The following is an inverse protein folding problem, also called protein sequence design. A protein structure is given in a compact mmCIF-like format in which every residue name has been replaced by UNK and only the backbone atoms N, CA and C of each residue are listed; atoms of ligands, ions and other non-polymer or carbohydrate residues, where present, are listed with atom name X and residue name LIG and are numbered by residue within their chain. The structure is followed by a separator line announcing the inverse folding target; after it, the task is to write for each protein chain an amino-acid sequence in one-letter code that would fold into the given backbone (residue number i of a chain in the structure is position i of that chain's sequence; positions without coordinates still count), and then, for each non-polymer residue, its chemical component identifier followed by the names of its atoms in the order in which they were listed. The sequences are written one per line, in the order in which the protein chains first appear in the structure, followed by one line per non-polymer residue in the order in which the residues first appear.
data_IF_557767061680
#
_entry.id   IF_557767061680
#
_cell.length_a   1.000
_cell.length_b   1.000
_cell.length_c   1.000
_cell.angle_alpha   90.00
_cell.angle_beta   90.00
_cell.angle_gamma   90.00
#
_symmetry.space_group_name_H-M   'P 1'
#
loop_
_entity.id
_entity.type
_entity.pdbx_description
1 polymer ?
#
# COMPACT_ATOMS: atom_id res chain seq x y z
N UNK A 1 2.69 -21.02 -6.84
CA UNK A 1 3.65 -20.60 -6.67
C UNK A 1 3.55 -19.22 -5.70
N UNK A 2 4.01 -19.26 -4.71
CA UNK A 2 3.51 -17.86 -3.65
C UNK A 2 3.86 -16.51 -4.26
N UNK A 3 2.50 -15.55 -4.65
CA UNK A 3 2.39 -14.30 -4.98
C UNK A 3 3.70 -13.68 -4.32
N UNK A 4 4.90 -13.45 -4.46
CA UNK A 4 5.53 -12.61 -3.66
C UNK A 4 6.01 -11.23 -3.41
N UNK A 5 5.61 -10.32 -2.16
CA UNK A 5 5.65 -8.89 -2.44
C UNK A 5 7.35 -8.34 -2.27
N UNK A 6 7.01 -7.66 -3.68
CA UNK A 6 8.67 -6.93 -3.73
C UNK A 6 8.35 -5.54 -3.34
N UNK A 7 9.70 -5.35 -2.56
CA UNK A 7 9.33 -3.79 -1.89
C UNK A 7 10.74 -3.29 -2.45
N UNK A 8 10.81 -2.09 -2.83
CA UNK A 8 11.38 -0.88 -3.30
C UNK A 8 11.20 0.57 -2.91
N UNK A 9 12.40 1.47 -3.20
CA UNK A 9 12.86 2.39 -2.12
C UNK A 9 10.85 3.23 -1.83
N UNK A 10 10.72 3.24 -2.90
CA UNK A 10 8.97 4.10 -2.86
C UNK A 10 7.84 3.39 -3.38
N UNK A 11 8.20 1.90 -3.47
CA UNK A 11 6.58 1.63 -4.18
C UNK A 11 6.95 0.11 -3.65
N UNK A 12 5.87 -1.03 -3.76
CA UNK A 12 5.93 -2.22 -3.27
C UNK A 12 4.59 -2.75 -4.64
N UNK A 13 4.90 -4.00 -4.91
CA UNK A 13 4.57 -4.50 -5.93
C UNK A 13 4.15 -5.82 -6.21
N UNK A 14 3.76 -6.72 -7.07
CA UNK A 14 3.02 -7.93 -6.85
C UNK A 14 3.21 -8.34 -8.36
N UNK A 15 4.04 -9.57 -8.57
CA UNK A 15 3.94 -10.36 -9.97
C UNK A 15 2.73 -11.02 -9.60
N UNK A 16 2.12 -11.85 -11.09
CA UNK A 16 1.45 -12.80 -10.95
C UNK A 16 2.36 -13.88 -11.47
N UNK A 17 1.67 -15.36 -11.36
CA UNK A 17 2.34 -16.74 -11.84
C UNK A 17 3.06 -16.31 -12.98
N UNK A 18 2.39 -15.56 -14.01
CA UNK A 18 2.93 -15.31 -15.61
C UNK A 18 4.03 -14.40 -15.60
N UNK A 19 4.56 -13.49 -14.34
CA UNK A 19 5.50 -12.44 -14.16
C UNK A 19 4.99 -11.44 -14.27
N UNK A 20 3.64 -11.08 -14.57
CA UNK A 20 2.88 -9.97 -14.95
C UNK A 20 2.89 -8.79 -13.80
N UNK A 21 3.16 -7.06 -14.17
CA UNK A 21 3.01 -7.28 -12.88
C UNK A 21 1.62 -6.39 -12.13
N UNK A 22 0.94 -7.65 -11.19
CA UNK A 22 -0.49 -7.62 -11.05
C UNK A 22 -0.62 -6.62 -10.04
N UNK A 23 0.13 -6.32 -8.93
CA UNK A 23 -0.40 -4.93 -8.62
C UNK A 23 0.86 -4.17 -8.06
N UNK A 24 0.85 -2.87 -7.58
CA UNK A 24 1.28 -2.01 -6.99
C UNK A 24 1.19 -0.92 -5.99
N UNK A 25 1.58 -0.45 -5.39
CA UNK A 25 1.37 0.69 -4.62
C UNK A 25 2.87 1.75 -4.44
N UNK A 26 2.53 2.95 -4.93
CA UNK A 26 3.83 3.64 -4.79
C UNK A 26 2.96 4.53 -3.32
N UNK A 27 4.29 5.33 -2.92
CA UNK A 27 4.39 5.89 -1.86
C UNK A 27 5.82 6.87 -1.89
N UNK A 28 5.59 8.04 -1.28
CA UNK A 28 6.40 9.24 -1.41
C UNK A 28 6.97 10.09 0.09
N UNK A 29 7.87 9.94 0.81
CA UNK A 29 7.75 10.30 1.72
C UNK A 29 7.55 12.08 1.30
N UNK A 30 6.06 12.33 2.49
CA UNK A 30 6.35 13.83 2.94
C UNK A 30 6.51 14.20 3.83
N UNK A 31 7.81 14.77 3.94
CA UNK A 31 8.10 15.38 5.40
C UNK A 31 9.30 14.50 6.45
N UNK A 32 9.36 15.03 7.05
CA UNK A 32 10.55 14.38 8.33
C UNK A 32 9.74 13.19 8.80
N UNK A 33 8.64 12.73 9.21
CA UNK A 33 7.83 11.35 9.45
C UNK A 33 6.55 11.41 8.87
N UNK A 34 6.33 11.69 7.27
CA UNK A 34 5.16 10.84 7.12
C UNK A 34 5.28 10.67 5.39
N UNK A 35 4.20 9.63 4.96
CA UNK A 35 4.91 9.07 3.56
C UNK A 35 3.17 8.97 2.72
N UNK A 36 3.02 9.54 1.91
CA UNK A 36 2.12 10.10 1.05
C UNK A 36 2.42 8.78 0.13
N UNK A 37 0.56 7.96 -0.01
CA UNK A 37 0.30 7.06 -0.76
C UNK A 37 0.12 8.23 -2.29
N UNK A 38 0.41 7.85 -3.25
CA UNK A 38 0.13 8.62 -4.39
C UNK A 38 -0.81 7.91 -5.67
N UNK A 39 -0.01 6.60 -5.68
CA UNK A 39 -0.79 5.57 -6.50
C UNK A 39 -0.91 4.25 -5.91
N UNK A 40 -2.24 3.87 -6.14
CA UNK A 40 -2.35 2.13 -6.34
C UNK A 40 -2.51 1.67 -7.52
N UNK A 41 -1.89 0.82 -8.04
CA UNK A 41 -2.85 0.09 -9.20
C UNK A 41 -2.83 -1.65 -8.78
N UNK A 42 -4.08 -2.09 -9.28
CA UNK A 42 -4.47 -3.32 -8.74
C UNK A 42 -4.98 -4.32 -9.88
N UNK A 43 -4.47 -4.91 -10.90
CA UNK A 43 -4.79 -5.81 -11.61
C UNK A 43 -6.34 -6.26 -11.69
N UNK A 44 -7.41 -6.42 -12.88
CA UNK A 44 -8.71 -7.13 -12.33
C UNK A 44 -8.58 -8.84 -12.02
N UNK A 45 -7.44 -9.29 -12.56
CA UNK A 45 -7.75 -10.69 -12.19
C UNK A 45 -7.28 -10.77 -10.60
N UNK A 46 -6.34 -9.84 -9.96
CA UNK A 46 -6.18 -9.74 -8.70
C UNK A 46 -7.20 -8.98 -7.46
N UNK A 47 -8.16 -8.53 -8.56
CA UNK A 47 -9.53 -7.73 -7.44
C UNK A 47 -10.53 -8.58 -7.00
N UNK A 48 -10.61 -8.36 -5.83
CA UNK A 48 -11.69 -9.13 -5.13
C UNK A 48 -10.12 -10.20 -4.24
N UNK A 49 -9.25 -10.57 -4.34
CA UNK A 49 -8.70 -11.44 -3.62
C UNK A 49 -7.78 -10.58 -2.69
N UNK A 50 -8.18 -9.24 -2.35
CA UNK A 50 -7.59 -8.37 -1.05
C UNK A 50 -6.22 -8.08 -1.54
N UNK A 51 -5.55 -8.17 -2.32
CA UNK A 51 -3.86 -7.94 -2.43
C UNK A 51 -3.43 -6.39 -2.40
N UNK A 52 -4.62 -5.43 -2.80
CA UNK A 52 -4.50 -4.30 -2.37
C UNK A 52 -4.35 -3.89 -1.27
N UNK A 53 -5.22 -4.37 -0.64
CA UNK A 53 -5.53 -4.62 1.47
C UNK A 53 -3.86 -4.63 2.13
N UNK A 54 -3.12 -6.07 1.47
CA UNK A 54 -1.82 -6.92 1.72
C UNK A 54 -0.77 -5.63 1.94
N UNK A 55 -0.90 -4.99 0.35
CA UNK A 55 0.08 -3.90 -0.13
C UNK A 55 0.40 -2.86 0.76
N UNK A 56 -1.24 -2.08 0.95
CA UNK A 56 -1.46 -1.27 1.90
C UNK A 56 -1.07 -1.62 3.33
N UNK A 57 -1.49 -3.04 3.59
CA UNK A 57 -1.11 -3.17 4.73
C UNK A 57 0.43 -3.39 5.64
N UNK A 58 1.04 -3.67 4.55
CA UNK A 58 3.04 -3.83 4.16
C UNK A 58 3.26 -2.52 4.19
N UNK A 59 2.94 -1.54 3.66
CA UNK A 59 3.52 -0.06 4.13
C UNK A 59 2.48 0.46 5.67
N UNK A 60 1.60 -0.16 5.38
CA UNK A 60 1.24 0.43 7.49
C UNK A 60 2.20 -0.43 8.66
N UNK A 61 2.52 -1.60 8.20
CA UNK A 61 3.58 -2.18 9.18
C UNK A 61 4.58 -1.34 9.23
N UNK A 62 5.21 -0.95 7.79
CA UNK A 62 6.68 -0.42 7.53
C UNK A 62 6.47 0.78 8.64
N UNK A 63 5.43 1.89 8.02
CA UNK A 63 5.06 3.00 9.03
C UNK A 63 5.13 3.00 10.48
N UNK A 64 4.44 1.71 11.09
CA UNK A 64 4.06 1.40 12.59
C UNK A 64 5.45 1.24 12.81
N UNK A 65 6.15 0.55 11.96
CA UNK A 65 8.23 -0.02 12.68
C UNK A 65 8.58 1.15 12.92
N UNK A 66 8.72 2.01 11.56
CA UNK A 66 9.99 3.26 11.80
C UNK A 66 9.17 4.69 12.48
N UNK A 67 7.53 4.68 12.66
CA UNK A 67 6.74 5.49 13.29
C UNK A 67 6.43 6.45 12.63
N UNK A 68 6.70 6.66 11.17
CA UNK A 68 5.97 7.53 10.20
C UNK A 68 4.60 7.66 10.10
N UNK A 69 3.66 8.27 9.77
CA UNK A 69 2.59 8.48 9.22
C UNK A 69 2.45 8.74 7.72
N UNK A 70 0.92 8.00 7.44
CA UNK A 70 0.69 7.67 6.02
C UNK A 70 -0.54 8.85 5.39
N UNK A 71 0.02 9.26 4.82
CA UNK A 71 -0.86 10.06 3.75
C UNK A 71 -1.56 9.73 2.69
N UNK A 72 -2.87 9.07 2.62
CA UNK A 72 -3.83 8.79 1.61
C UNK A 72 -4.01 9.28 0.06
N UNK A 73 -3.34 10.04 -0.53
CA UNK A 73 -4.31 10.82 -1.33
C UNK A 73 -4.86 10.06 -2.42
N UNK A 74 -4.14 9.20 -3.02
CA UNK A 74 -5.07 8.15 -4.03
C UNK A 74 -6.66 8.00 -3.17
N UNK A 75 -7.75 7.96 -3.81
CA UNK A 75 -9.26 7.76 -3.70
C UNK A 75 -8.75 6.25 -3.23
N UNK A 76 -8.45 5.32 -3.71
CA UNK A 76 -8.66 4.07 -2.98
C UNK A 76 -8.23 3.59 -1.75
N UNK A 77 -6.89 4.31 -1.48
CA UNK A 77 -6.27 4.14 -0.35
C UNK A 77 -7.28 4.97 0.49
N UNK A 78 -7.94 6.27 0.43
CA UNK A 78 -8.59 6.84 1.39
C UNK A 78 -10.09 6.03 1.61
N UNK A 79 -10.70 5.43 0.90
CA UNK A 79 -11.24 3.98 0.85
C UNK A 79 -11.17 2.87 1.95
N UNK A 80 -9.98 2.77 1.44
CA UNK A 80 -9.33 1.54 2.64
C UNK A 80 -9.11 1.92 4.09
N UNK A 81 -8.96 3.05 4.17
CA UNK A 81 -8.02 3.78 5.24
C UNK A 81 -9.77 4.06 6.24
N UNK A 82 -10.41 4.34 5.21
CA UNK A 82 -11.92 4.68 6.08
C UNK A 82 -12.80 2.80 6.64
N UNK A 83 -11.94 2.08 5.79
CA UNK A 83 -13.06 0.58 6.19
C UNK A 83 -12.22 -0.05 7.09
N UNK A 84 -11.07 0.53 7.31
CA UNK A 84 -10.05 -0.55 8.39
C UNK A 84 -9.25 0.78 9.48
N UNK A 85 -10.58 0.65 10.48
CA UNK A 85 -9.97 1.83 11.46
C UNK A 85 -8.61 1.19 12.14
N UNK A 86 -8.54 -0.07 11.72
CA UNK A 86 -7.03 -0.36 12.10
C UNK A 86 -5.87 0.20 11.69
N UNK A 87 -6.20 0.80 10.39
CA UNK A 87 -5.01 1.62 10.25
C UNK A 87 -5.01 3.63 10.68
N UNK A 88 -5.85 3.83 11.51
CA UNK A 88 -6.20 5.30 12.16
C UNK A 88 -4.61 5.49 12.87
N UNK A 89 -4.19 4.35 12.84
CA UNK A 89 -3.14 4.49 13.60
C UNK A 89 -2.03 5.48 13.51
N UNK A 90 -1.39 4.90 11.89
CA UNK A 90 -0.84 5.75 11.38
C UNK A 90 -1.15 6.45 10.10
N UNK A 91 -2.32 6.68 10.29
CA UNK A 91 -3.09 8.35 9.67
C UNK A 91 -2.59 9.08 9.55
N UNK A 92 -1.87 10.02 8.84
CA UNK A 92 -1.76 11.39 8.93
C UNK A 92 -2.92 12.21 8.93
N UNK A 93 -2.71 13.28 9.91
CA UNK A 93 -4.39 13.86 10.30
C UNK A 93 -4.16 15.14 9.57
#
# INVERSE_FOLDING_TARGET
MSAEIQKEENRFFVNDEEGNMAAEITFVPSGESQVTIDHTYVSDSLRGQGIAGKLVESVVQEARGKGFKIVPVCSYAKVVFDRKSEYQDVLAK
#
